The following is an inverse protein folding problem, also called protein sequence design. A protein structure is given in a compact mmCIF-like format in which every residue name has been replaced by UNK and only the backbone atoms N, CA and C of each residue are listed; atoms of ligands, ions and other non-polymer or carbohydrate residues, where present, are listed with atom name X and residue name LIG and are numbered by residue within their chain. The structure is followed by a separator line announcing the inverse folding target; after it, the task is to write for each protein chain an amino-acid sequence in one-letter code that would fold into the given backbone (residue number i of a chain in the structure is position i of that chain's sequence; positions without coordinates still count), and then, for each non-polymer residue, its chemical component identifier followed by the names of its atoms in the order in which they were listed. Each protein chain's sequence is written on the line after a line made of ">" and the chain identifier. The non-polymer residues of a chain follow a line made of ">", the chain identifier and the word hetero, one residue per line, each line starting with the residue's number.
data_IF_246326511285
#
_entry.id   IF_246326511285
#
_cell.length_a   1.000
_cell.length_b   1.000
_cell.length_c   1.000
_cell.angle_alpha   90.00
_cell.angle_beta   90.00
_cell.angle_gamma   90.00
#
_symmetry.space_group_name_H-M   'P 1'
#
loop_
_entity.id
_entity.type
_entity.pdbx_description
1 polymer ?
#
# COMPACT_ATOMS: atom_id res chain seq x y z
N UNK A 1 -31.76 20.70 25.85
CA UNK A 1 -30.77 20.69 24.38
C UNK A 1 -30.67 19.38 23.90
N UNK A 2 -31.75 18.79 23.24
CA UNK A 2 -32.21 17.88 23.21
C UNK A 2 -31.13 17.21 21.84
N UNK A 3 -30.12 16.32 21.78
CA UNK A 3 -29.25 15.62 20.98
C UNK A 3 -30.03 14.57 20.24
N UNK A 4 -30.89 15.06 19.20
CA UNK A 4 -31.34 13.83 18.45
C UNK A 4 -30.22 13.23 17.80
N UNK A 5 -29.98 11.99 18.25
CA UNK A 5 -29.25 10.96 17.63
C UNK A 5 -29.64 10.21 16.06
N UNK A 6 -29.18 10.64 14.81
CA UNK A 6 -29.78 9.95 13.76
C UNK A 6 -28.74 9.20 13.62
N UNK A 7 -29.23 8.07 13.54
CA UNK A 7 -28.42 6.10 13.08
C UNK A 7 -28.82 6.11 11.91
N UNK A 8 -27.97 5.49 11.01
CA UNK A 8 -28.04 5.53 9.33
C UNK A 8 -27.57 3.42 9.36
N UNK A 9 -28.16 2.90 8.53
CA UNK A 9 -28.64 1.24 8.23
C UNK A 9 -26.90 1.59 7.53
N UNK A 10 -26.57 2.16 6.33
CA UNK A 10 -25.92 1.74 5.20
C UNK A 10 -24.38 3.21 5.46
N UNK A 11 -23.26 2.36 5.43
CA UNK A 11 -22.14 3.45 5.08
C UNK A 11 -21.28 3.26 4.22
N UNK A 12 -21.03 4.04 3.18
CA UNK A 12 -20.08 3.84 1.76
C UNK A 12 -18.94 3.89 2.82
N UNK A 13 -17.82 3.00 2.58
CA UNK A 13 -16.73 3.52 2.97
C UNK A 13 -15.52 3.82 1.68
N UNK A 14 -15.14 4.39 1.61
CA UNK A 14 -13.83 5.25 0.60
C UNK A 14 -12.80 5.08 1.59
N UNK A 15 -12.14 4.66 1.11
CA UNK A 15 -10.32 5.28 1.65
C UNK A 15 -10.03 6.67 0.86
N UNK A 16 -10.02 7.33 1.82
CA UNK A 16 -8.70 8.82 1.91
C UNK A 16 -7.62 8.28 1.18
N UNK A 17 -7.05 9.72 0.05
CA UNK A 17 -6.10 9.08 0.19
C UNK A 17 -4.84 9.36 0.60
N UNK A 18 -4.59 9.57 1.81
CA UNK A 18 -3.66 8.94 3.01
C UNK A 18 -3.97 7.70 3.29
N UNK A 19 -5.29 7.27 3.86
CA UNK A 19 -5.33 5.82 4.10
C UNK A 19 -4.91 4.88 3.61
N UNK A 20 -5.33 5.35 1.79
CA UNK A 20 -4.98 4.33 0.49
C UNK A 20 -3.33 4.02 0.60
N UNK A 21 -2.37 5.53 0.52
CA UNK A 21 -1.47 5.56 0.93
C UNK A 21 -0.75 4.86 1.75
N UNK A 22 -1.12 4.68 3.00
CA UNK A 22 -0.48 4.20 4.00
C UNK A 22 -0.64 2.56 3.72
N UNK A 23 -1.65 2.12 3.02
CA UNK A 23 -1.90 0.46 2.96
C UNK A 23 -0.63 0.20 1.98
N UNK A 24 -1.09 0.86 0.69
CA UNK A 24 0.53 1.40 -0.54
C UNK A 24 1.54 0.52 0.05
N UNK A 25 2.02 1.91 1.14
CA UNK A 25 3.46 1.92 1.50
C UNK A 25 3.69 0.77 2.17
N UNK A 26 2.89 -0.10 2.71
CA UNK A 26 3.29 -1.30 3.61
C UNK A 26 3.35 -2.34 2.50
N UNK A 27 2.13 -2.20 1.24
CA UNK A 27 2.62 -3.23 0.31
C UNK A 27 3.79 -3.12 -0.37
N UNK A 28 3.92 -1.74 -0.79
CA UNK A 28 5.35 -2.00 -1.61
C UNK A 28 6.39 -1.77 -0.90
N UNK A 29 6.64 -2.16 0.18
CA UNK A 29 7.58 -2.26 1.41
C UNK A 29 7.67 -3.90 1.17
N UNK A 30 6.60 -4.36 1.61
CA UNK A 30 6.68 -6.03 2.01
C UNK A 30 7.03 -6.29 1.04
N UNK A 31 6.89 -6.16 -0.51
CA UNK A 31 6.85 -6.72 -1.64
C UNK A 31 8.55 -6.27 -1.90
N UNK A 32 9.51 -5.10 -2.10
CA UNK A 32 10.60 -4.91 -2.66
C UNK A 32 11.44 -5.53 -1.18
N UNK A 33 11.46 -5.80 0.27
CA UNK A 33 11.56 -6.77 1.14
C UNK A 33 11.64 -8.50 0.27
N UNK A 34 10.34 -9.17 -0.30
CA UNK A 34 10.39 -10.15 -0.69
C UNK A 34 11.67 -10.36 -1.68
N UNK A 35 11.64 -9.50 -2.70
CA UNK A 35 12.21 -9.09 -3.95
C UNK A 35 13.65 -9.77 -3.71
N UNK A 36 13.86 -8.55 -2.79
CA UNK A 36 14.96 -8.33 -2.03
C UNK A 36 15.83 -9.90 -1.63
N UNK A 37 15.17 -10.47 -0.64
CA UNK A 37 15.53 -11.67 -0.10
C UNK A 37 15.39 -12.95 -1.50
N UNK A 38 14.64 -13.63 -1.83
CA UNK A 38 14.43 -13.74 -3.07
C UNK A 38 15.76 -14.03 -4.04
N UNK A 39 16.15 -12.64 -4.49
CA UNK A 39 17.35 -12.66 -5.11
C UNK A 39 18.42 -12.67 -4.53
N UNK A 40 19.09 -12.46 -2.94
CA UNK A 40 19.77 -13.06 -2.02
C UNK A 40 19.99 -14.49 -2.32
N UNK A 41 18.78 -15.20 -2.25
CA UNK A 41 18.96 -16.56 -1.46
C UNK A 41 19.32 -17.14 -3.24
N UNK A 42 18.99 -17.07 -4.46
CA UNK A 42 18.99 -17.16 -5.50
C UNK A 42 20.96 -17.36 -6.07
N UNK A 43 21.02 -16.23 -5.51
CA UNK A 43 22.44 -15.65 -6.04
C UNK A 43 23.56 -16.43 -4.90
N UNK A 44 23.19 -16.16 -3.58
CA UNK A 44 23.80 -17.73 -2.83
C UNK A 44 24.16 -18.91 -2.53
N UNK A 45 22.88 -19.05 -3.08
CA UNK A 45 22.96 -20.70 -3.98
C UNK A 45 23.28 -21.34 -5.19
N UNK A 46 23.28 -20.11 -6.27
CA UNK A 46 23.69 -20.33 -7.50
C UNK A 46 25.16 -19.92 -7.84
N UNK A 47 25.77 -19.09 -6.96
CA UNK A 47 26.65 -18.28 -7.27
C UNK A 47 28.09 -18.47 -6.02
N UNK A 48 28.80 -19.42 -6.25
CA UNK A 48 29.94 -19.46 -5.09
C UNK A 48 30.65 -17.87 -5.28
N UNK A 49 29.93 -16.67 -4.69
CA UNK A 49 30.97 -15.14 -4.97
C UNK A 49 31.84 -15.10 -3.51
N UNK A 50 32.90 -15.76 -3.53
CA UNK A 50 34.17 -14.89 -2.64
C UNK A 50 34.66 -13.89 -2.93
N UNK A 51 34.38 -12.84 -1.50
CA UNK A 51 35.10 -11.39 -1.75
C UNK A 51 34.49 -10.12 -1.59
N UNK A 52 35.05 -9.28 -2.49
CA UNK A 52 34.18 -7.66 -2.53
C UNK A 52 33.33 -8.09 -3.61
N UNK A 53 33.18 -8.74 -4.27
CA UNK A 53 31.87 -8.45 -5.40
C UNK A 53 30.46 -9.05 -4.94
N UNK A 54 30.95 -9.88 -3.60
CA UNK A 54 29.62 -10.41 -2.94
C UNK A 54 29.26 -9.03 -1.66
N UNK A 55 29.87 -8.19 -1.59
CA UNK A 55 29.33 -6.63 -1.16
C UNK A 55 28.61 -5.51 -2.36
N UNK A 56 29.44 -5.87 -3.49
CA UNK A 56 28.87 -4.87 -4.59
C UNK A 56 27.94 -5.02 -4.65
N UNK A 57 27.43 -6.77 -4.89
CA UNK A 57 26.19 -7.48 -5.11
C UNK A 57 25.07 -7.25 -4.41
N UNK A 58 25.40 -6.91 -3.16
CA UNK A 58 24.20 -6.44 -1.74
C UNK A 58 23.98 -4.79 -2.15
N UNK A 59 24.94 -4.28 -2.50
CA UNK A 59 24.72 -2.71 -2.37
C UNK A 59 23.71 -2.52 -3.36
N UNK A 60 24.63 -3.08 -4.86
CA UNK A 60 23.23 -3.23 -6.08
C UNK A 60 21.64 -3.63 -5.83
N UNK A 61 21.83 -5.07 -5.01
CA UNK A 61 20.29 -5.36 -4.89
C UNK A 61 19.68 -4.75 -3.97
N UNK A 62 20.02 -3.84 -2.97
CA UNK A 62 19.48 -3.13 -1.92
C UNK A 62 18.98 -1.60 -2.73
N UNK A 63 19.85 -1.06 -4.05
CA UNK A 63 19.25 -0.20 -4.54
C UNK A 63 18.32 -0.42 -5.73
N UNK A 64 18.63 -1.66 -6.42
CA UNK A 64 17.31 -2.15 -7.55
C UNK A 64 16.23 -2.33 -6.31
N UNK A 65 15.98 -2.79 -4.96
CA UNK A 65 15.26 -3.16 -4.41
C UNK A 65 14.52 -1.66 -3.72
N UNK A 66 15.57 -0.54 -3.83
CA UNK A 66 14.92 0.86 -3.11
C UNK A 66 14.55 1.32 -4.17
N UNK A 67 14.86 1.70 -5.71
CA UNK A 67 14.16 2.07 -6.89
C UNK A 67 12.90 1.56 -7.18
N UNK A 68 12.84 0.41 -6.83
CA UNK A 68 11.50 -0.52 -7.09
C UNK A 68 10.55 0.02 -6.45
N UNK A 69 10.67 -0.13 -4.94
CA UNK A 69 9.99 0.74 -4.22
C UNK A 69 9.27 1.87 -4.35
N UNK A 70 10.57 3.16 -4.71
CA UNK A 70 10.21 4.52 -5.13
C UNK A 70 9.10 4.89 -6.28
N UNK A 71 9.19 3.65 -7.46
CA UNK A 71 8.48 3.41 -8.39
C UNK A 71 7.46 3.02 -7.87
N UNK A 72 6.92 1.56 -6.86
CA UNK A 72 5.94 1.24 -6.63
C UNK A 72 5.35 1.92 -6.10
N UNK A 73 5.66 3.01 -5.37
CA UNK A 73 4.70 4.10 -4.05
C UNK A 73 4.12 5.10 -5.32
N UNK A 74 5.18 5.67 -6.06
CA UNK A 74 5.08 6.77 -7.43
C UNK A 74 3.67 5.59 -8.40
N UNK A 75 3.65 4.94 -8.79
CA UNK A 75 2.64 4.38 -9.16
C UNK A 75 1.39 3.95 -8.52
N UNK A 76 1.41 3.94 -6.89
CA UNK A 76 0.25 3.33 -6.24
C UNK A 76 -0.59 5.09 -6.34
N UNK A 77 0.91 6.12 -6.24
CA UNK A 77 -0.33 7.54 -5.86
C UNK A 77 -1.00 7.79 -7.34
N UNK A 78 -0.32 7.48 -7.98
CA UNK A 78 -0.80 7.74 -10.19
C UNK A 78 -2.00 6.41 -9.91
N UNK A 79 -2.31 5.75 -9.65
CA UNK A 79 -3.12 4.68 -9.52
C UNK A 79 -4.88 5.25 -8.71
N UNK A 80 -4.49 6.25 -7.73
CA UNK A 80 -5.52 6.14 -6.69
C UNK A 80 -6.35 7.26 -7.53
N UNK A 81 -6.12 8.26 -8.59
CA UNK A 81 -7.46 8.55 -9.29
C UNK A 81 -8.63 7.76 -9.34
N UNK A 82 -8.04 6.25 -10.41
CA UNK A 82 -8.54 5.61 -11.21
C UNK A 82 -9.60 4.64 -9.92
N UNK A 83 -8.51 4.53 -8.87
CA UNK A 83 -9.39 4.01 -7.98
C UNK A 83 -10.63 4.74 -7.05
N UNK A 84 -10.35 5.86 -6.93
CA UNK A 84 -11.30 7.03 -6.59
C UNK A 84 -12.66 6.92 -7.61
N UNK A 85 -12.65 6.76 -8.97
CA UNK A 85 -13.28 6.93 -10.27
C UNK A 85 -14.38 5.81 -10.20
N UNK A 86 -13.16 4.53 -9.85
CA UNK A 86 -14.00 3.16 -9.65
C UNK A 86 -15.13 3.07 -8.62
N UNK A 87 -14.43 3.76 -7.38
CA UNK A 87 -15.43 3.68 -6.17
C UNK A 87 -16.22 4.66 -5.98
N UNK A 88 -16.89 5.87 -6.87
CA UNK A 88 -17.42 6.52 -7.10
C UNK A 88 -18.81 5.50 -8.11
N UNK A 89 -17.85 4.91 -8.95
CA UNK A 89 -18.66 4.27 -10.18
C UNK A 89 -19.62 2.90 -9.53
N UNK A 90 -18.88 2.25 -8.96
CA UNK A 90 -19.38 1.07 -8.20
C UNK A 90 -20.19 1.23 -6.83
N UNK A 91 -20.48 2.13 -6.44
CA UNK A 91 -20.95 3.00 -5.34
C UNK A 91 -20.15 2.35 -4.14
N UNK A 92 -18.90 1.80 -4.08
CA UNK A 92 -17.90 1.78 -2.73
C UNK A 92 -18.52 0.34 -2.27
N UNK A 93 -17.34 0.14 -1.67
CA UNK A 93 -17.99 -0.59 -0.03
C UNK A 93 -19.34 -0.52 0.65
N UNK A 94 -20.53 -0.93 0.58
CA UNK A 94 -20.97 -0.56 1.50
C UNK A 94 -21.22 -1.41 2.72
N UNK A 95 -21.51 -1.04 3.69
CA UNK A 95 -21.18 -1.85 5.03
C UNK A 95 -22.62 -1.09 5.38
N UNK A 96 -23.53 -2.34 6.00
CA UNK A 96 -24.62 -2.55 6.75
C UNK A 96 -24.29 -2.77 8.05
N UNK A 97 -25.36 -1.59 9.14
CA UNK A 97 -25.33 -1.67 10.56
C UNK A 97 -25.22 -0.59 10.96
N UNK A 98 -25.63 -0.36 12.57
CA UNK A 98 -26.12 0.62 12.81
C UNK A 98 -25.03 2.17 13.41
N UNK A 99 -25.14 2.90 11.82
CA UNK A 99 -24.06 4.18 12.35
C UNK A 99 -25.03 5.34 13.24
N UNK A 100 -23.98 5.73 13.89
CA UNK A 100 -24.43 6.88 14.68
C UNK A 100 -23.84 7.83 13.85
N UNK A 101 -24.56 9.04 13.16
CA UNK A 101 -24.46 10.18 12.44
C UNK A 101 -23.70 11.19 13.47
N UNK A 102 -22.70 11.01 13.37
CA UNK A 102 -21.74 12.51 13.95
C UNK A 102 -21.60 13.35 13.31
N UNK A 103 -22.46 14.56 13.46
CA UNK A 103 -22.12 16.29 12.52
C UNK A 103 -20.90 16.64 13.46
N UNK A 104 -19.42 16.76 12.47
CA UNK A 104 -18.73 17.46 13.38
C UNK A 104 -18.97 19.10 12.65
N UNK A 105 -19.14 20.34 13.35
CA UNK A 105 -19.38 21.86 12.88
C UNK A 105 -17.57 22.06 12.88
#
# INVERSE_FOLDING_TARGET
>A
MEIHEHYSDEARIQLSFFSFMAIALWVCFGAALTFSIAFHLVISTQIHVEGSEGDVFLFASLMYAFLGFVFSVIGAALIYPVYSFWCERSRGQQVKGKFALVKRE
#
